data_IF_947187362932
#
_entry.id   IF_947187362932
#
_cell.length_a   1.000
_cell.length_b   1.000
_cell.length_c   1.000
_cell.angle_alpha   90.00
_cell.angle_beta   90.00
_cell.angle_gamma   90.00
#
_symmetry.space_group_name_H-M   'P 1'
#
loop_
_entity.id
_entity.type
_entity.pdbx_description
1 polymer ?
#
# COMPACT_ATOMS: atom_id res chain seq x y z
N UNK A 1 -16.85 16.33 5.07
CA UNK A 1 -18.53 17.21 5.14
C UNK A 1 -18.42 17.95 6.44
N UNK A 2 -18.36 19.32 6.20
CA UNK A 2 -19.09 20.42 7.23
C UNK A 2 -20.13 19.94 7.63
N UNK A 3 -20.63 19.90 9.11
CA UNK A 3 -21.97 19.93 9.61
C UNK A 3 -22.66 21.02 9.39
N UNK A 4 -23.45 20.67 8.29
CA UNK A 4 -24.70 22.27 8.70
C UNK A 4 -25.52 22.34 10.16
N UNK A 5 -24.61 23.11 10.90
CA UNK A 5 -25.49 23.48 11.96
C UNK A 5 -26.58 24.82 11.67
N UNK A 6 -27.98 24.26 11.77
CA UNK A 6 -28.74 24.52 12.04
C UNK A 6 -29.35 25.59 13.19
N UNK A 7 -28.95 26.53 13.66
CA UNK A 7 -29.14 26.75 14.84
C UNK A 7 -30.09 27.98 14.81
N UNK A 8 -31.57 28.34 15.27
CA UNK A 8 -32.15 29.34 15.16
C UNK A 8 -31.72 30.60 15.68
N UNK A 9 -31.40 30.33 16.85
CA UNK A 9 -30.47 31.39 18.37
C UNK A 9 -29.51 31.23 17.91
N UNK A 10 -28.88 32.98 18.48
CA UNK A 10 -27.62 33.42 19.38
C UNK A 10 -27.48 32.66 20.18
N UNK A 11 -27.28 31.10 20.42
CA UNK A 11 -26.75 30.68 21.61
C UNK A 11 -24.90 30.57 21.48
N UNK A 12 -24.63 30.86 23.29
CA UNK A 12 -23.66 30.43 23.29
C UNK A 12 -23.18 29.10 23.20
N UNK A 13 -22.12 28.91 22.41
CA UNK A 13 -21.60 27.26 21.51
C UNK A 13 -20.10 27.13 22.38
N UNK A 14 -20.25 26.17 22.74
CA UNK A 14 -18.42 25.67 23.13
C UNK A 14 -18.30 24.35 22.58
N UNK A 15 -17.08 24.38 21.19
CA UNK A 15 -16.91 23.70 20.62
C UNK A 15 -15.42 23.25 20.82
N UNK A 16 -15.31 21.85 20.71
CA UNK A 16 -14.08 21.03 20.97
C UNK A 16 -14.00 20.28 19.68
N UNK A 17 -13.07 21.04 18.91
CA UNK A 17 -12.36 20.31 17.54
C UNK A 17 -11.33 19.32 17.88
N UNK A 18 -10.91 18.48 16.81
CA UNK A 18 -9.72 17.78 16.52
C UNK A 18 -9.41 18.00 15.22
N UNK A 19 -8.29 17.95 14.87
CA UNK A 19 -7.43 17.65 13.88
C UNK A 19 -6.91 16.34 13.41
N UNK A 20 -7.41 15.94 12.18
CA UNK A 20 -7.11 14.65 11.67
C UNK A 20 -6.58 14.97 10.54
N UNK A 21 -5.47 13.74 10.03
CA UNK A 21 -4.50 13.86 9.00
C UNK A 21 -5.42 12.69 8.20
N UNK A 22 -5.97 12.76 7.09
CA UNK A 22 -6.88 11.77 6.22
C UNK A 22 -6.51 11.31 5.27
N UNK A 23 -6.29 10.13 4.75
CA UNK A 23 -5.85 9.73 3.63
C UNK A 23 -7.13 9.81 2.69
N UNK A 24 -7.28 10.47 1.77
CA UNK A 24 -8.55 10.06 0.38
C UNK A 24 -7.67 9.83 -0.68
N UNK A 25 -8.31 9.00 -1.24
CA UNK A 25 -8.19 8.66 -2.63
C UNK A 25 -8.74 9.76 -3.45
N UNK A 26 -7.42 10.70 -4.55
CA UNK A 26 -8.32 11.59 -5.27
C UNK A 26 -8.02 10.95 -6.82
N UNK A 27 -7.11 10.41 -6.93
CA UNK A 27 -7.36 9.77 -8.57
C UNK A 27 -7.41 8.56 -8.30
N UNK A 28 -8.64 7.36 -8.89
CA UNK A 28 -8.64 6.14 -9.48
C UNK A 28 -8.95 6.17 -11.10
N UNK A 29 -8.19 5.12 -11.58
CA UNK A 29 -8.40 5.00 -13.06
C UNK A 29 -7.38 3.57 -13.34
N UNK A 30 -7.84 2.81 -14.43
CA UNK A 30 -6.87 1.99 -15.19
C UNK A 30 -6.97 2.56 -16.31
N UNK A 31 -5.41 2.17 -17.38
CA UNK A 31 -4.86 2.60 -18.60
C UNK A 31 -4.18 1.37 -18.49
N UNK A 32 -3.82 1.76 -20.52
CA UNK A 32 -2.80 0.63 -20.86
C UNK A 32 -1.58 1.77 -22.04
N UNK A 33 -0.71 0.84 -21.32
CA UNK A 33 0.49 1.56 -22.39
C UNK A 33 0.90 0.57 -23.64
N UNK A 34 0.97 0.87 -25.19
CA UNK A 34 1.35 -0.48 -25.73
C UNK A 34 2.48 -0.35 -25.95
N UNK A 35 3.17 -1.31 -26.04
CA UNK A 35 4.75 -1.39 -26.15
C UNK A 35 4.83 -2.41 -28.07
N UNK A 36 5.89 -1.36 -28.99
CA UNK A 36 6.19 -2.04 -30.02
C UNK A 36 7.63 -2.28 -30.05
N UNK A 37 8.12 -3.03 -29.97
CA UNK A 37 9.80 -3.25 -30.00
C UNK A 37 10.25 -3.85 -31.58
N UNK A 38 11.09 -3.66 -32.33
CA UNK A 38 12.02 -4.58 -33.30
C UNK A 38 13.04 -5.11 -32.76
N UNK A 39 13.48 -6.50 -33.03
CA UNK A 39 14.56 -7.08 -32.64
C UNK A 39 14.97 -7.79 -33.93
N UNK A 40 16.40 -7.36 -34.52
CA UNK A 40 17.15 -7.70 -35.28
C UNK A 40 18.10 -9.14 -34.54
N UNK A 41 18.23 -10.18 -35.31
CA UNK A 41 18.70 -11.45 -34.81
C UNK A 41 20.25 -11.24 -35.15
N UNK A 42 21.19 -11.97 -34.43
CA UNK A 42 22.62 -11.58 -34.90
C UNK A 42 22.96 -11.90 -36.30
N UNK A 43 24.19 -11.09 -36.82
CA UNK A 43 24.12 -11.34 -38.28
C UNK A 43 25.00 -13.06 -38.53
N UNK A 44 25.59 -13.68 -37.31
CA UNK A 44 25.85 -15.06 -36.90
C UNK A 44 24.63 -16.34 -36.91
N UNK A 45 23.13 -15.44 -36.76
CA UNK A 45 22.56 -16.87 -36.58
C UNK A 45 21.44 -16.44 -37.79
N UNK A 46 21.00 -17.91 -38.46
CA UNK A 46 20.43 -18.23 -39.30
C UNK A 46 19.16 -17.29 -39.55
N UNK A 47 18.51 -17.38 -40.79
CA UNK A 47 17.35 -16.56 -40.69
C UNK A 47 16.00 -17.22 -40.05
N UNK A 48 15.11 -16.88 -39.83
CA UNK A 48 14.27 -16.91 -39.18
C UNK A 48 12.95 -17.96 -39.66
N UNK A 49 13.03 -19.71 -39.54
CA UNK A 49 11.90 -20.23 -40.13
C UNK A 49 9.99 -19.86 -39.66
N UNK A 50 10.49 -20.47 -38.35
CA UNK A 50 9.17 -20.65 -37.75
C UNK A 50 9.82 -20.42 -36.23
N UNK A 51 8.46 -19.66 -35.34
CA UNK A 51 8.77 -19.39 -33.95
C UNK A 51 8.33 -20.28 -33.38
N UNK A 52 9.01 -21.30 -32.42
CA UNK A 52 9.09 -22.48 -32.03
C UNK A 52 8.08 -22.08 -30.30
N UNK A 53 8.68 -21.58 -29.87
CA UNK A 53 8.14 -21.09 -28.88
C UNK A 53 9.08 -19.56 -28.06
N UNK A 54 8.19 -18.59 -27.63
CA UNK A 54 8.55 -17.09 -27.23
C UNK A 54 8.13 -17.23 -25.42
N UNK A 55 9.02 -16.03 -24.67
CA UNK A 55 8.53 -15.53 -23.38
C UNK A 55 8.93 -14.28 -23.70
N UNK A 56 8.07 -13.60 -23.09
CA UNK A 56 7.99 -12.41 -22.81
C UNK A 56 7.91 -11.55 -21.37
N UNK A 57 8.74 -11.42 -20.37
CA UNK A 57 8.67 -10.68 -18.94
C UNK A 57 8.78 -9.45 -18.70
N UNK A 58 7.83 -8.72 -18.17
CA UNK A 58 7.87 -7.52 -17.39
C UNK A 58 9.01 -8.23 -16.13
N UNK A 59 10.41 -7.39 -16.51
CA UNK A 59 11.28 -7.37 -15.22
C UNK A 59 11.59 -6.25 -14.77
N UNK A 60 11.14 -5.08 -14.81
CA UNK A 60 11.60 -3.88 -14.10
C UNK A 60 10.35 -2.95 -14.75
N UNK A 61 9.59 -2.36 -13.87
CA UNK A 61 9.00 -1.05 -14.07
C UNK A 61 8.82 -0.10 -13.31
N UNK A 62 9.38 1.09 -13.59
CA UNK A 62 9.43 2.65 -13.00
C UNK A 62 8.55 3.64 -13.30
N UNK A 63 7.71 3.89 -12.31
CA UNK A 63 7.00 4.67 -12.84
C UNK A 63 7.03 6.21 -11.62
N UNK A 64 7.27 7.33 -12.59
CA UNK A 64 7.25 8.72 -12.31
C UNK A 64 6.28 9.36 -12.19
N UNK A 65 5.48 10.37 -10.90
CA UNK A 65 4.68 10.92 -11.30
C UNK A 65 4.92 12.30 -11.47
N UNK A 66 4.27 13.15 -12.50
CA UNK A 66 4.54 14.79 -13.14
C UNK A 66 3.24 15.27 -12.88
N UNK A 67 2.50 16.54 -13.28
CA UNK A 67 1.79 17.27 -12.99
C UNK A 67 1.13 16.83 -14.27
N UNK A 68 0.17 16.05 -14.64
CA UNK A 68 -1.04 15.18 -15.96
C UNK A 68 -0.61 14.29 -16.01
N UNK A 69 0.63 13.78 -15.39
CA UNK A 69 1.31 12.43 -16.29
C UNK A 69 1.67 11.86 -15.56
N UNK A 70 2.03 10.31 -16.06
CA UNK A 70 3.09 9.38 -15.59
C UNK A 70 3.89 9.21 -16.66
N UNK A 71 5.18 9.26 -15.91
CA UNK A 71 6.23 8.78 -17.29
C UNK A 71 6.37 7.11 -16.42
N UNK A 72 6.05 6.30 -17.64
CA UNK A 72 6.75 5.13 -17.83
C UNK A 72 8.07 4.81 -18.00
N UNK A 73 8.79 3.80 -17.53
CA UNK A 73 9.98 3.48 -17.92
C UNK A 73 10.68 1.68 -17.57
N UNK A 74 11.28 1.14 -18.38
CA UNK A 74 10.86 -0.61 -17.80
C UNK A 74 11.83 -1.20 -18.68
N UNK A 75 11.73 -2.36 -18.69
CA UNK A 75 12.43 -3.42 -19.36
C UNK A 75 11.58 -4.72 -19.87
N UNK A 76 11.40 -4.87 -20.84
CA UNK A 76 10.72 -6.41 -21.43
C UNK A 76 11.87 -7.37 -21.47
N UNK A 77 12.42 -8.24 -21.15
CA UNK A 77 13.01 -9.61 -21.18
C UNK A 77 12.30 -10.89 -22.00
N UNK A 78 12.91 -10.64 -23.56
CA UNK A 78 12.42 -11.16 -24.68
C UNK A 78 13.19 -12.66 -24.54
N UNK A 79 12.80 -14.19 -24.71
CA UNK A 79 13.51 -15.47 -25.18
C UNK A 79 12.04 -15.82 -26.48
N UNK A 80 13.26 -16.32 -27.37
CA UNK A 80 12.47 -17.08 -28.72
C UNK A 80 13.42 -17.97 -28.99
N UNK A 81 12.91 -19.20 -28.88
CA UNK A 81 13.15 -20.64 -29.56
C UNK A 81 12.67 -20.74 -31.00
N UNK A 82 13.44 -20.65 -31.78
CA UNK A 82 12.52 -20.73 -33.28
C UNK A 82 13.66 -21.99 -33.90
N UNK A 83 13.04 -22.31 -35.01
CA UNK A 83 13.42 -22.99 -36.30
C UNK A 83 14.08 -22.32 -37.61
N UNK A 84 15.04 -22.72 -37.50
CA UNK A 84 15.69 -21.87 -38.98
C UNK A 84 15.03 -22.03 -40.02
N UNK A 85 15.84 -20.78 -41.07
CA UNK A 85 15.45 -21.38 -42.82
C UNK A 85 16.08 -22.07 -43.26
N UNK A 86 17.33 -22.75 -42.41
CA UNK A 86 18.46 -23.29 -43.18
C UNK A 86 18.19 -25.15 -43.71
N UNK A 87 18.66 -25.92 -44.72
CA UNK A 87 18.49 -27.07 -45.19
C UNK A 87 18.27 -28.09 -43.60
N UNK A 88 19.00 -28.06 -42.79
CA UNK A 88 18.97 -28.68 -41.67
C UNK A 88 17.96 -28.39 -40.67
N UNK A 89 17.29 -27.16 -41.02
CA UNK A 89 16.11 -26.64 -39.88
C UNK A 89 16.55 -26.74 -38.38
N UNK A 90 17.60 -26.42 -38.52
CA UNK A 90 18.73 -26.13 -37.16
C UNK A 90 17.93 -25.42 -35.61
N UNK A 91 17.53 -26.00 -34.73
CA UNK A 91 16.94 -25.09 -33.21
C UNK A 91 17.94 -23.75 -32.85
N UNK A 92 17.43 -23.07 -33.14
CA UNK A 92 18.09 -21.34 -32.54
C UNK A 92 17.19 -21.33 -31.43
N UNK A 93 18.00 -20.43 -30.61
CA UNK A 93 17.63 -19.44 -29.41
C UNK A 93 18.01 -18.19 -29.47
N UNK A 94 17.53 -17.13 -28.94
CA UNK A 94 18.28 -15.76 -28.00
C UNK A 94 17.61 -15.47 -26.99
N UNK A 95 18.13 -14.30 -26.26
CA UNK A 95 17.00 -14.02 -25.66
C UNK A 95 17.88 -12.27 -25.28
N UNK A 96 17.11 -11.41 -24.85
CA UNK A 96 17.58 -10.25 -25.06
C UNK A 96 16.79 -9.29 -24.13
N UNK A 97 17.56 -8.31 -23.30
CA UNK A 97 17.00 -7.14 -22.87
C UNK A 97 16.15 -5.98 -23.81
N UNK A 98 14.97 -5.80 -23.37
CA UNK A 98 14.52 -4.41 -24.26
C UNK A 98 14.01 -3.51 -23.23
N UNK A 99 14.75 -2.00 -23.23
CA UNK A 99 14.49 -1.38 -22.66
C UNK A 99 13.38 -0.64 -23.01
N UNK A 100 12.19 0.04 -22.32
CA UNK A 100 10.49 0.72 -22.64
C UNK A 100 10.75 1.99 -21.66
N UNK A 101 9.59 3.14 -22.80
CA UNK A 101 9.65 4.44 -22.05
C UNK A 101 8.25 4.58 -22.81
N UNK A 102 7.34 4.75 -21.98
CA UNK A 102 6.09 5.34 -22.04
C UNK A 102 5.44 6.82 -21.49
N UNK A 103 4.26 7.08 -21.37
CA UNK A 103 3.60 8.01 -20.95
C UNK A 103 2.26 8.14 -20.78
N UNK A 104 1.71 7.81 -19.88
CA UNK A 104 0.15 7.91 -19.57
C UNK A 104 -0.43 9.17 -19.09
N UNK A 105 -1.49 9.85 -19.56
CA UNK A 105 -1.69 11.03 -19.08
C UNK A 105 -2.92 10.88 -17.96
N UNK A 106 -2.61 11.26 -16.78
CA UNK A 106 -2.93 11.23 -15.32
C UNK A 106 -4.05 12.65 -14.92
N UNK A 107 -4.82 12.92 -15.52
CA UNK A 107 -5.41 14.21 -14.86
C UNK A 107 -5.72 14.24 -13.24
N UNK A 108 -5.63 15.39 -12.66
CA UNK A 108 -5.18 15.17 -11.59
C UNK A 108 -3.86 14.95 -10.82
N UNK A 109 -3.17 14.06 -11.14
CA UNK A 109 -1.61 13.52 -11.05
C UNK A 109 -1.03 15.12 -10.23
N UNK A 110 -0.35 14.82 -9.37
CA UNK A 110 0.34 16.15 -9.24
C UNK A 110 1.55 15.36 -8.21
N UNK A 111 2.67 16.00 -7.73
CA UNK A 111 3.92 15.39 -7.35
C UNK A 111 3.97 15.17 -6.09
N UNK A 112 3.07 16.15 -4.81
CA UNK A 112 2.26 15.54 -3.98
C UNK A 112 1.53 14.86 -3.87
N UNK A 113 0.90 13.49 -4.16
CA UNK A 113 -0.06 12.59 -4.01
C UNK A 113 1.23 11.18 -3.93
N UNK A 114 0.52 10.14 -3.02
CA UNK A 114 1.25 8.92 -2.70
C UNK A 114 0.61 7.83 -3.89
N UNK A 115 1.90 7.46 -4.59
CA UNK A 115 0.63 6.54 -5.76
C UNK A 115 1.35 4.94 -5.24
N UNK A 116 0.01 4.48 -5.71
CA UNK A 116 -0.27 3.35 -5.47
C UNK A 116 -0.94 2.71 -6.84
N UNK A 117 0.75 2.02 -7.47
CA UNK A 117 0.64 2.22 -9.11
C UNK A 117 0.94 0.29 -9.25
N UNK A 118 -0.22 -0.40 -9.61
CA UNK A 118 0.05 -1.79 -10.02
C UNK A 118 0.33 -1.91 -11.38
N UNK A 119 1.16 -2.36 -11.72
CA UNK A 119 1.25 -2.83 -13.60
C UNK A 119 1.38 -4.55 -13.86
N UNK A 120 1.08 -4.85 -14.71
CA UNK A 120 1.29 -6.32 -15.29
C UNK A 120 1.14 -6.34 -16.63
N UNK A 121 1.59 -6.85 -17.19
CA UNK A 121 1.83 -6.91 -19.00
C UNK A 121 0.72 -7.90 -19.05
N UNK A 122 -0.15 -7.54 -19.59
CA UNK A 122 -1.24 -8.34 -19.76
C UNK A 122 -1.67 -8.94 -21.20
N UNK A 123 -0.87 -8.53 -22.47
CA UNK A 123 -0.57 -9.33 -23.87
C UNK A 123 1.15 -9.01 -24.12
N UNK A 124 1.25 -10.19 -25.12
CA UNK A 124 2.64 -9.89 -25.60
C UNK A 124 2.49 -10.65 -26.76
N UNK A 125 2.43 -10.51 -27.75
CA UNK A 125 2.40 -10.92 -28.76
C UNK A 125 3.61 -10.76 -30.13
N UNK A 126 4.10 -11.83 -30.44
CA UNK A 126 5.96 -12.16 -31.25
C UNK A 126 5.68 -12.31 -32.33
N UNK A 127 5.97 -12.23 -33.81
CA UNK A 127 5.67 -12.31 -35.30
C UNK A 127 7.08 -12.01 -35.24
N UNK A 128 7.43 -12.96 -36.54
CA UNK A 128 8.82 -12.78 -37.98
C UNK A 128 8.81 -11.81 -38.83
N UNK A 129 9.38 -10.79 -39.31
CA UNK A 129 9.11 -10.26 -40.19
C UNK A 129 10.20 -10.22 -41.19
N UNK A 130 10.20 -9.37 -42.13
CA UNK A 130 11.30 -9.47 -43.07
C UNK A 130 11.99 -8.54 -42.77
N UNK A 131 13.19 -8.17 -43.26
CA UNK A 131 14.14 -6.87 -43.17
C UNK A 131 14.33 -6.46 -44.42
N UNK A 132 14.87 -5.44 -44.91
CA UNK A 132 15.19 -4.84 -45.88
C UNK A 132 16.07 -5.17 -46.92
N UNK A 133 16.39 -6.39 -46.86
CA UNK A 133 16.71 -7.42 -47.47
C UNK A 133 16.26 -8.44 -48.20
N UNK A 134 14.76 -8.58 -47.51
CA UNK A 134 13.85 -9.34 -47.74
C UNK A 134 14.29 -10.81 -47.21
N UNK A 135 14.60 -10.97 -46.24
CA UNK A 135 14.94 -12.33 -45.23
C UNK A 135 14.82 -12.03 -43.95
N UNK A 136 13.45 -13.03 -43.58
CA UNK A 136 12.88 -12.87 -42.49
C UNK A 136 14.33 -13.47 -41.22
N UNK A 137 14.24 -11.68 -40.48
CA UNK A 137 15.70 -11.55 -39.96
C UNK A 137 14.88 -11.04 -38.49
N UNK A 138 13.43 -10.04 -38.16
CA UNK A 138 12.98 -9.25 -37.55
C UNK A 138 12.27 -10.09 -36.49
N UNK A 139 12.35 -9.76 -35.59
CA UNK A 139 10.82 -10.04 -34.37
C UNK A 139 10.83 -9.16 -33.99
N UNK A 140 9.50 -9.26 -34.26
CA UNK A 140 8.34 -7.63 -34.05
C UNK A 140 7.62 -8.22 -32.81
N UNK A 141 7.83 -7.03 -31.51
CA UNK A 141 6.91 -7.58 -30.06
C UNK A 141 6.00 -6.31 -30.14
N UNK A 142 4.74 -7.32 -29.88
CA UNK A 142 3.84 -5.93 -29.58
C UNK A 142 2.99 -6.04 -28.41
N UNK A 143 3.32 -5.32 -27.08
CA UNK A 143 2.92 -5.70 -25.99
C UNK A 143 2.02 -4.91 -25.46
N UNK A 144 1.00 -5.22 -24.10
CA UNK A 144 -0.19 -4.40 -23.80
C UNK A 144 0.45 -4.69 -22.42
N UNK A 145 1.06 -3.23 -21.84
CA UNK A 145 1.08 -3.10 -20.36
C UNK A 145 0.00 -2.05 -19.53
N UNK A 146 -1.08 -3.03 -18.76
CA UNK A 146 -1.76 -2.82 -17.81
C UNK A 146 -1.31 -2.20 -16.73
N UNK A 147 -2.09 -0.66 -16.21
CA UNK A 147 -1.74 -0.05 -15.17
C UNK A 147 -2.74 0.28 -14.65
N UNK A 148 -2.92 -0.02 -13.37
CA UNK A 148 -4.09 0.12 -12.13
C UNK A 148 -3.36 1.65 -11.36
N UNK A 149 -3.67 2.37 -11.36
CA UNK A 149 -3.36 3.97 -10.67
C UNK A 149 -4.54 4.38 -9.82
N UNK A 150 -3.95 4.63 -8.53
CA UNK A 150 -4.31 5.18 -7.49
C UNK A 150 -3.65 6.08 -6.85
N UNK A 151 -3.89 7.39 -6.77
CA UNK A 151 -3.13 8.38 -5.99
C UNK A 151 -4.31 9.26 -5.22
N UNK A 152 -3.45 8.88 -4.04
CA UNK A 152 -3.91 9.50 -2.84
C UNK A 152 -3.25 10.29 -2.22
N UNK A 153 -3.99 11.61 -1.99
CA UNK A 153 -3.78 12.99 -1.16
C UNK A 153 -3.65 12.67 0.64
N UNK A 154 -3.25 13.47 1.64
CA UNK A 154 -2.78 13.67 2.67
C UNK A 154 -4.24 15.04 2.88
N UNK A 155 -5.07 14.84 3.46
CA UNK A 155 -5.82 16.29 3.77
C UNK A 155 -5.76 16.39 5.39
N UNK A 156 -5.66 17.62 5.73
CA UNK A 156 -5.68 18.28 7.39
C UNK A 156 -7.52 18.65 7.14
N UNK A 157 -8.44 17.60 8.00
CA UNK A 157 -9.25 17.90 8.44
C UNK A 157 -9.71 17.88 10.21
N UNK A 158 -11.08 19.02 9.83
CA UNK A 158 -11.03 19.48 11.37
C UNK A 158 -12.35 19.03 11.91
N UNK A 159 -12.63 18.07 12.29
CA UNK A 159 -13.67 17.49 12.94
C UNK A 159 -14.75 18.14 14.33
N UNK A 160 -15.62 18.39 14.16
CA UNK A 160 -16.19 18.66 15.79
C UNK A 160 -16.31 17.61 16.40
N UNK A 161 -15.57 17.36 17.53
CA UNK A 161 -15.57 16.37 18.19
C UNK A 161 -16.47 16.22 19.44
N UNK A 162 -16.37 17.57 20.28
CA UNK A 162 -17.77 17.68 20.92
C UNK A 162 -18.78 19.22 20.81
N UNK A 163 -19.37 19.16 21.28
CA UNK A 163 -20.16 20.84 21.47
C UNK A 163 -21.24 20.87 22.18
N UNK A 164 -21.46 21.42 23.18
CA UNK A 164 -22.80 22.07 24.55
C UNK A 164 -22.94 23.36 24.26
N UNK A 165 -23.89 23.37 25.25
CA UNK A 165 -24.37 25.10 25.04
C UNK A 165 -24.90 25.19 26.61
N UNK A 166 -23.71 26.14 27.76
CA UNK A 166 -24.46 26.67 28.93
C UNK A 166 -26.22 27.26 29.44
N UNK A 167 -26.71 27.62 27.84
CA UNK A 167 -28.18 28.04 27.88
C UNK A 167 -29.26 27.08 27.55
N UNK A 168 -29.11 26.26 26.70
CA UNK A 168 -29.94 24.81 26.32
C UNK A 168 -28.99 23.66 26.65
N UNK A 169 -29.83 22.86 26.53
CA UNK A 169 -29.51 21.00 25.95
C UNK A 169 -29.15 20.99 24.68
N UNK A 170 -28.06 20.28 24.16
CA UNK A 170 -27.64 20.18 22.73
C UNK A 170 -28.36 18.82 22.79
N UNK A 171 -29.14 18.09 21.54
CA UNK A 171 -29.15 16.67 21.09
C UNK A 171 -28.26 16.70 19.88
N UNK A 172 -27.30 15.42 19.97
CA UNK A 172 -26.32 15.57 18.94
C UNK A 172 -26.37 13.91 18.29
N UNK A 173 -27.04 14.53 17.03
CA UNK A 173 -26.95 13.01 15.80
C UNK A 173 -25.68 12.55 15.89
N UNK A 174 -25.00 11.99 16.40
CA UNK A 174 -23.67 11.20 15.65
C UNK A 174 -23.92 10.12 14.63
N UNK A 175 -22.79 9.88 14.35
CA UNK A 175 -22.36 8.02 13.11
C UNK A 175 -21.17 7.99 13.47
N UNK A 176 -20.54 6.71 13.80
CA UNK A 176 -19.02 6.40 13.97
C UNK A 176 -18.55 6.47 12.37
N UNK A 177 -17.93 7.15 11.68
CA UNK A 177 -17.16 6.66 10.66
C UNK A 177 -16.02 6.38 10.82
N UNK A 178 -15.02 5.29 9.69
CA UNK A 178 -14.21 4.75 9.76
C UNK A 178 -13.35 5.32 8.34
N UNK A 179 -12.46 6.31 8.66
CA UNK A 179 -11.16 6.97 8.04
C UNK A 179 -10.04 6.41 7.94
N UNK A 180 -8.90 6.70 7.03
CA UNK A 180 -7.81 5.76 6.89
C UNK A 180 -6.46 6.35 7.25
N UNK A 181 -5.65 6.51 7.27
CA UNK A 181 -4.86 7.78 7.84
C UNK A 181 -2.86 6.89 7.09
N UNK A 182 -2.40 7.25 6.17
CA UNK A 182 -0.97 6.62 5.85
C UNK A 182 0.11 6.62 6.81
N UNK A 183 0.52 5.01 7.17
CA UNK A 183 1.14 4.84 8.37
C UNK A 183 2.94 4.77 7.65
N UNK A 184 2.81 3.88 6.19
CA UNK A 184 3.47 3.88 5.67
C UNK A 184 3.46 3.05 4.06
N UNK A 185 4.38 3.91 2.65
CA UNK A 185 4.70 3.78 1.86
C UNK A 185 6.14 3.04 1.79
N UNK A 186 6.61 2.15 1.51
CA UNK A 186 7.89 0.78 1.36
C UNK A 186 7.85 0.24 0.21
N UNK A 187 9.49 0.90 -0.17
CA UNK A 187 9.98 -0.35 -1.38
C UNK A 187 11.08 -0.75 -1.09
N UNK A 188 10.69 -2.46 -0.82
CA UNK A 188 11.91 -3.22 -0.49
C UNK A 188 12.55 -4.42 -1.38
N UNK A 189 13.31 -5.06 -1.39
CA UNK A 189 14.00 -6.24 -2.06
C UNK A 189 14.41 -7.05 -1.47
N UNK A 190 13.64 -8.29 -1.54
CA UNK A 190 14.26 -9.17 -1.16
C UNK A 190 15.30 -10.30 -1.85
N UNK A 191 15.87 -10.92 -1.54
CA UNK A 191 17.33 -11.74 -2.38
C UNK A 191 16.81 -13.25 -1.93
N UNK A 192 16.61 -14.08 -3.14
CA UNK A 192 15.77 -15.65 -3.10
C UNK A 192 16.79 -16.34 -3.79
N UNK A 193 17.00 -17.20 -3.19
CA UNK A 193 18.72 -18.23 -3.48
C UNK A 193 18.08 -19.69 -2.88
N UNK A 194 18.63 -20.43 -4.15
CA UNK A 194 18.18 -22.07 -3.42
C UNK A 194 18.52 -22.97 -5.18
N UNK A 195 18.84 -24.21 -4.51
CA UNK A 195 19.13 -25.31 -5.44
C UNK A 195 18.17 -25.84 -6.33
N UNK A 196 17.82 -26.46 -7.58
CA UNK A 196 17.21 -27.11 -7.65
C UNK A 196 18.29 -28.35 -8.50
N UNK A 197 17.66 -29.51 -8.27
CA UNK A 197 18.13 -30.83 -9.20
C UNK A 197 17.20 -31.64 -9.65
N UNK A 198 17.80 -32.26 -10.70
CA UNK A 198 16.89 -33.20 -11.71
C UNK A 198 16.51 -34.05 -10.86
N UNK A 199 15.20 -34.40 -10.81
CA UNK A 199 13.96 -35.32 -10.04
C UNK A 199 13.59 -36.81 -11.77
N UNK A 200 14.27 -38.10 -11.14
CA UNK A 200 13.90 -39.47 -11.56
C UNK A 200 14.93 -39.00 -13.03
N UNK A 201 14.12 -39.90 -14.42
CA UNK A 201 14.99 -40.44 -15.51
C UNK A 201 15.31 -39.25 -16.30
N UNK A 202 15.64 -37.94 -16.05
CA UNK A 202 15.88 -36.97 -16.80
C UNK A 202 17.00 -36.89 -17.82
N UNK A 203 17.23 -36.20 -18.63
CA UNK A 203 18.31 -36.07 -18.97
C UNK A 203 19.41 -35.49 -18.81
N UNK A 204 20.62 -35.40 -18.59
CA UNK A 204 21.44 -34.34 -17.95
C UNK A 204 21.86 -33.15 -18.39
N UNK A 205 22.02 -31.84 -17.72
CA UNK A 205 21.89 -30.24 -18.66
C UNK A 205 23.16 -30.21 -18.91
N UNK A 206 23.04 -30.01 -20.52
CA UNK A 206 24.99 -29.34 -20.90
C UNK A 206 24.77 -27.78 -21.21
N UNK A 207 23.78 -27.16 -20.96
CA UNK A 207 23.43 -25.24 -21.18
C UNK A 207 21.89 -24.93 -20.92
N UNK A 208 21.78 -24.24 -20.01
CA UNK A 208 20.64 -23.22 -19.73
C UNK A 208 20.52 -22.60 -20.98
N UNK A 209 19.20 -22.67 -21.03
CA UNK A 209 18.15 -21.57 -22.18
C UNK A 209 17.62 -20.44 -21.55
N UNK A 210 16.95 -20.66 -20.90
CA UNK A 210 15.42 -20.12 -20.19
C UNK A 210 15.54 -20.12 -18.95
N UNK A 211 15.42 -19.48 -17.92
CA UNK A 211 14.64 -19.11 -16.96
C UNK A 211 12.97 -18.58 -16.78
N UNK A 212 12.78 -18.96 -16.63
CA UNK A 212 10.93 -18.21 -15.82
C UNK A 212 10.28 -18.52 -14.74
N UNK A 213 10.50 -17.60 -13.70
CA UNK A 213 9.25 -17.74 -12.52
C UNK A 213 8.50 -16.58 -12.60
N UNK A 214 8.06 -17.09 -11.60
CA UNK A 214 6.45 -16.21 -10.72
C UNK A 214 6.84 -16.07 -9.47
N UNK A 215 6.25 -14.72 -8.48
CA UNK A 215 5.93 -14.90 -7.29
C UNK A 215 4.53 -15.31 -6.77
N UNK A 216 4.65 -16.01 -5.67
CA UNK A 216 2.90 -16.51 -5.22
C UNK A 216 3.92 -16.24 -3.27
N UNK A 217 3.01 -15.07 -3.00
CA UNK A 217 2.94 -14.65 -1.99
C UNK A 217 2.33 -15.41 -0.87
N UNK A 218 2.27 -16.44 0.35
CA UNK A 218 2.03 -17.47 0.95
C UNK A 218 1.52 -16.86 2.49
N UNK A 219 2.22 -15.51 3.14
CA UNK A 219 1.82 -14.86 4.35
C UNK A 219 2.16 -13.72 3.53
N UNK A 220 1.49 -12.91 4.43
CA UNK A 220 1.63 -11.25 5.08
C UNK A 220 1.28 -11.15 6.52
N UNK A 221 2.39 -10.99 7.36
CA UNK A 221 2.07 -10.91 8.94
C UNK A 221 2.60 -9.40 9.71
N UNK A 222 1.80 -8.99 10.54
CA UNK A 222 2.03 -7.82 11.53
C UNK A 222 3.41 -8.55 11.90
N UNK A 223 4.47 -8.25 12.77
CA UNK A 223 5.44 -8.45 13.45
C UNK A 223 4.85 -7.47 14.63
N UNK A 224 4.94 -7.91 15.81
CA UNK A 224 4.83 -7.12 16.82
C UNK A 224 6.40 -6.63 17.77
N UNK A 225 7.13 -5.80 17.84
CA UNK A 225 8.08 -5.23 18.51
C UNK A 225 8.20 -6.23 19.88
N UNK A 226 9.46 -6.35 20.82
CA UNK A 226 9.05 -6.65 21.75
C UNK A 226 8.19 -6.48 22.84
N UNK A 227 7.21 -6.67 23.29
CA UNK A 227 7.00 -6.33 24.76
C UNK A 227 7.20 -7.29 25.51
N UNK A 228 8.06 -6.44 26.60
CA UNK A 228 8.46 -7.17 27.57
C UNK A 228 7.68 -7.51 29.07
N UNK A 229 6.80 -8.21 28.67
CA UNK A 229 5.77 -8.82 30.15
C UNK A 229 6.33 -10.82 29.69
N UNK A 230 6.70 -10.83 30.79
CA UNK A 230 7.05 -11.92 31.32
C UNK A 230 6.36 -13.32 31.22
N UNK A 231 6.20 -13.72 29.70
CA UNK A 231 5.47 -14.96 29.27
C UNK A 231 5.34 -15.33 28.17
N UNK A 232 6.34 -15.98 27.76
CA UNK A 232 6.67 -16.77 26.45
C UNK A 232 6.48 -16.50 25.35
N UNK A 233 7.35 -15.57 24.40
CA UNK A 233 7.49 -14.99 23.15
C UNK A 233 8.03 -16.34 22.43
N UNK A 234 7.47 -17.13 21.91
CA UNK A 234 8.36 -18.11 20.93
C UNK A 234 8.60 -17.36 19.65
N UNK A 235 9.53 -17.78 19.64
CA UNK A 235 10.95 -17.55 18.73
C UNK A 235 10.56 -16.71 17.39
N UNK A 236 9.85 -15.69 17.00
CA UNK A 236 9.29 -15.18 15.69
C UNK A 236 10.38 -13.89 15.52
N UNK A 237 11.31 -13.44 16.47
CA UNK A 237 12.25 -11.94 15.84
C UNK A 237 13.49 -11.99 17.35
N UNK A 238 13.81 -12.78 16.82
CA UNK A 238 15.21 -12.34 17.88
C UNK A 238 15.84 -11.36 18.00
N UNK A 239 15.28 -10.44 17.53
CA UNK A 239 16.05 -9.18 17.24
C UNK A 239 15.31 -7.77 17.70
N UNK A 240 14.22 -8.35 17.70
CA UNK A 240 13.31 -7.37 18.66
C UNK A 240 12.33 -6.39 17.77
N UNK A 241 12.61 -6.43 16.28
CA UNK A 241 11.97 -5.57 15.09
C UNK A 241 10.93 -5.42 15.35
N UNK A 242 9.93 -4.29 15.00
CA UNK A 242 8.52 -4.20 14.05
C UNK A 242 8.59 -4.41 12.91
N UNK A 243 7.95 -4.98 12.71
CA UNK A 243 7.58 -4.94 10.86
C UNK A 243 6.45 -5.50 10.33
N UNK A 244 6.64 -5.97 8.97
CA UNK A 244 5.91 -6.79 8.20
C UNK A 244 6.30 -7.69 7.86
N UNK A 245 5.91 -9.15 7.78
CA UNK A 245 6.80 -10.67 7.42
C UNK A 245 6.24 -10.89 6.12
N UNK A 246 6.95 -10.71 4.91
CA UNK A 246 6.43 -11.26 3.91
C UNK A 246 7.30 -12.60 3.70
N UNK A 247 6.09 -13.65 3.33
CA UNK A 247 6.84 -14.96 3.10
C UNK A 247 6.24 -15.61 1.76
N UNK A 248 6.65 -16.56 0.97
CA UNK A 248 6.32 -16.85 -0.04
C UNK A 248 7.82 -17.78 -0.78
N UNK A 249 7.00 -18.29 -2.26
CA UNK A 249 7.63 -19.06 -2.95
C UNK A 249 7.82 -18.61 -4.33
N UNK A 250 9.00 -18.89 -5.15
CA UNK A 250 9.32 -18.87 -6.51
C UNK A 250 9.08 -20.09 -7.08
N UNK A 251 8.10 -20.25 -7.83
CA UNK A 251 7.92 -21.69 -9.06
C UNK A 251 8.70 -21.32 -9.64
N UNK A 252 9.68 -21.58 -10.16
CA UNK A 252 10.85 -21.73 -11.87
C UNK A 252 10.93 -22.75 -12.26
N UNK A 253 10.55 -22.47 -13.49
CA UNK A 253 10.65 -23.40 -14.99
C UNK A 253 11.90 -23.04 -15.64
N UNK A 254 13.08 -23.68 -15.75
CA UNK A 254 14.29 -23.79 -16.56
C UNK A 254 14.37 -24.98 -17.81
N UNK A 255 14.50 -24.14 -18.70
CA UNK A 255 14.51 -24.61 -20.28
C UNK A 255 16.01 -24.83 -20.37
N UNK A 256 16.79 -25.57 -20.61
CA UNK A 256 18.12 -26.31 -20.64
C UNK A 256 17.91 -27.51 -21.78
N UNK A 257 19.42 -27.60 -22.53
CA UNK A 257 19.94 -28.17 -23.62
C UNK A 257 20.25 -29.64 -22.77
N UNK A 258 19.82 -30.42 -23.22
CA UNK A 258 20.03 -32.17 -22.77
C UNK A 258 21.31 -32.94 -23.17
N UNK A 259 21.54 -33.52 -22.67
CA UNK A 259 21.79 -35.26 -23.23
C UNK A 259 21.40 -35.95 -23.95
N UNK A 260 20.48 -35.99 -24.43
CA UNK A 260 19.61 -36.81 -24.94
C UNK A 260 19.26 -36.21 -26.35
N UNK A 261 19.79 -36.94 -27.31
CA UNK A 261 19.77 -36.31 -28.64
C UNK A 261 18.35 -36.80 -29.06
N UNK A 262 17.57 -37.45 -28.69
CA UNK A 262 16.14 -37.69 -29.15
C UNK A 262 15.38 -36.45 -28.54
N UNK A 263 15.83 -35.79 -27.26
CA UNK A 263 15.18 -34.77 -26.47
C UNK A 263 16.21 -33.70 -26.42
N UNK A 264 16.13 -32.83 -27.40
CA UNK A 264 17.52 -32.34 -27.23
C UNK A 264 17.36 -30.89 -26.08
N UNK A 265 16.17 -30.81 -26.29
CA UNK A 265 15.42 -29.66 -25.17
C UNK A 265 14.89 -30.14 -23.82
N UNK A 266 15.03 -29.87 -22.53
CA UNK A 266 13.82 -30.17 -21.27
C UNK A 266 13.43 -28.89 -20.44
N UNK A 267 12.80 -29.54 -19.75
CA UNK A 267 12.30 -27.97 -18.46
C UNK A 267 12.30 -29.13 -17.09
N UNK A 268 13.08 -28.26 -16.25
CA UNK A 268 13.46 -28.30 -15.15
C UNK A 268 12.02 -27.50 -14.53
N UNK A 269 11.47 -27.78 -13.22
CA UNK A 269 10.60 -27.27 -12.61
C UNK A 269 11.49 -27.24 -11.06
N UNK A 270 11.14 -26.19 -10.39
CA UNK A 270 11.53 -26.20 -9.02
C UNK A 270 10.28 -25.16 -8.03
N UNK A 271 10.85 -24.74 -6.59
CA UNK A 271 10.20 -23.93 -6.43
C UNK A 271 11.58 -23.54 -4.99
N UNK A 272 11.64 -21.71 -4.96
CA UNK A 272 12.38 -21.34 -4.08
C UNK A 272 12.13 -20.61 -2.99
N UNK A 273 11.85 -20.85 -1.95
CA UNK A 273 11.70 -20.21 -0.73
C UNK A 273 12.14 -19.21 -0.56
N UNK A 274 11.35 -17.93 0.00
CA UNK A 274 11.75 -16.32 0.43
C UNK A 274 11.33 -15.85 1.84
N UNK A 275 11.82 -15.08 2.39
CA UNK A 275 10.92 -14.74 3.33
C UNK A 275 12.19 -12.88 4.17
N UNK A 276 10.85 -12.07 4.00
CA UNK A 276 11.59 -10.72 4.17
C UNK A 276 10.82 -10.06 5.25
N UNK A 277 11.41 -8.96 6.34
CA UNK A 277 10.54 -8.57 7.23
C UNK A 277 11.48 -6.71 6.81
N UNK A 278 10.04 -6.23 6.51
CA UNK A 278 10.28 -4.79 6.01
C UNK A 278 9.91 -4.29 7.48
N UNK A 279 10.80 -3.58 7.84
CA UNK A 279 10.99 -2.54 9.05
C UNK A 279 9.60 -1.34 8.98
N UNK A 280 8.52 -1.62 9.56
CA UNK A 280 7.56 -0.57 9.73
C UNK A 280 7.33 -0.61 11.66
N UNK A 281 8.54 0.45 12.14
CA UNK A 281 8.29 0.82 13.62
C UNK A 281 6.90 1.35 14.11
N UNK A 282 5.95 1.95 13.32
CA UNK A 282 4.76 2.14 13.75
C UNK A 282 3.33 1.34 13.72
N UNK A 283 3.69 0.02 13.13
CA UNK A 283 3.09 -0.73 12.15
C UNK A 283 2.30 -1.34 13.71
N UNK A 284 1.21 -1.64 13.77
CA UNK A 284 0.41 -2.09 14.93
C UNK A 284 -0.84 -3.09 14.36
N UNK A 285 -1.41 -4.56 15.01
CA UNK A 285 -2.62 -5.38 14.69
C UNK A 285 -3.49 -4.23 14.23
N UNK A 286 -3.83 -2.88 14.04
CA UNK A 286 -4.78 -2.48 13.51
C UNK A 286 -4.65 -2.31 12.49
N UNK A 287 -3.20 -1.83 11.73
CA UNK A 287 -2.96 -1.56 10.31
C UNK A 287 -3.61 -2.55 9.11
N UNK A 288 -3.39 -2.01 8.05
CA UNK A 288 -4.07 -2.89 6.57
C UNK A 288 -2.97 -2.56 5.91
N UNK A 289 -2.90 -3.36 5.65
CA UNK A 289 -1.41 -4.05 4.44
C UNK A 289 -1.58 -4.18 3.07
N UNK A 290 -1.32 -3.89 2.06
CA UNK A 290 -1.53 -3.80 0.68
C UNK A 290 0.17 -4.09 0.20
N UNK A 291 0.11 -5.23 -0.54
CA UNK A 291 1.09 -5.85 -0.94
C UNK A 291 1.16 -6.04 -2.30
N UNK A 292 2.12 -5.36 -3.45
CA UNK A 292 2.60 -5.59 -4.61
C UNK A 292 3.49 -6.28 -4.41
N UNK A 293 4.01 -7.04 -5.87
CA UNK A 293 5.21 -8.00 -5.81
C UNK A 293 5.56 -7.55 -7.25
N UNK A 294 6.89 -7.79 -7.21
CA UNK A 294 7.42 -7.78 -9.09
C UNK A 294 8.69 -8.47 -8.91
N UNK A 295 9.30 -9.60 -9.98
CA UNK A 295 10.41 -10.31 -10.12
C UNK A 295 11.36 -9.31 -11.01
N UNK A 296 12.12 -8.77 -10.28
CA UNK A 296 12.81 -8.00 -10.71
C UNK A 296 14.71 -8.23 -11.57
N UNK A 297 14.54 -9.43 -10.71
CA UNK A 297 15.74 -10.54 -11.38
C UNK A 297 16.17 -12.03 -11.09
N UNK A 298 16.10 -12.92 -12.01
CA UNK A 298 16.04 -14.15 -12.07
C UNK A 298 17.16 -14.56 -12.65
N UNK A 299 18.05 -15.44 -12.16
CA UNK A 299 19.38 -16.44 -13.08
C UNK A 299 19.46 -17.44 -12.64
N UNK A 300 19.42 -18.07 -13.38
CA UNK A 300 19.91 -19.89 -13.29
C UNK A 300 21.10 -20.10 -13.91
N UNK A 301 21.92 -20.48 -13.04
CA UNK A 301 23.43 -20.79 -13.32
C UNK A 301 24.00 -22.50 -13.26
N UNK A 302 24.19 -23.45 -13.71
CA UNK A 302 24.71 -24.21 -14.12
C UNK A 302 25.87 -24.71 -12.81
N UNK A 303 25.50 -25.59 -11.62
CA UNK A 303 26.61 -25.78 -10.36
C UNK A 303 27.38 -27.28 -10.78
N UNK A 304 26.01 -27.81 -11.07
CA UNK A 304 26.86 -29.23 -12.25
C UNK A 304 25.79 -30.02 -13.51
N UNK A 305 26.07 -31.09 -13.59
CA UNK A 305 25.18 -31.71 -14.94
C UNK A 305 23.72 -31.83 -14.45
N UNK A 306 23.90 -31.87 -12.94
CA UNK A 306 22.18 -32.36 -12.66
C UNK A 306 21.68 -31.33 -11.37
N UNK A 307 22.27 -30.24 -11.06
CA UNK A 307 22.28 -29.31 -10.50
C UNK A 307 22.33 -28.13 -11.08
N UNK A 308 21.11 -27.17 -10.49
CA UNK A 308 21.12 -25.28 -11.13
C UNK A 308 20.85 -24.72 -10.16
N UNK A 309 21.53 -23.71 -9.71
CA UNK A 309 21.49 -22.44 -8.79
C UNK A 309 20.62 -21.44 -8.98
N UNK A 310 19.69 -21.28 -8.27
CA UNK A 310 18.78 -19.92 -8.85
C UNK A 310 18.70 -18.86 -8.14
N UNK A 311 19.39 -17.36 -8.24
CA UNK A 311 18.96 -16.17 -7.42
C UNK A 311 18.14 -15.12 -8.21
N UNK A 312 17.21 -15.11 -7.63
CA UNK A 312 16.34 -14.01 -7.64
C UNK A 312 16.69 -12.89 -6.54
N UNK A 313 15.70 -11.73 -7.25
CA UNK A 313 15.65 -10.45 -6.69
C UNK A 313 14.14 -10.03 -6.62
N UNK A 314 12.92 -10.18 -5.67
CA UNK A 314 12.24 -9.87 -5.58
C UNK A 314 11.70 -8.46 -5.17
N UNK A 315 10.83 -7.39 -5.60
CA UNK A 315 10.71 -6.53 -5.34
C UNK A 315 9.19 -6.60 -4.52
N UNK A 316 9.16 -5.69 -3.29
CA UNK A 316 7.87 -5.86 -2.23
C UNK A 316 7.75 -4.29 -1.97
N UNK A 317 6.23 -3.93 -2.62
CA UNK A 317 6.18 -2.64 -2.42
C UNK A 317 4.70 -2.72 -1.76
N UNK A 318 4.86 -2.25 -0.25
CA UNK A 318 4.28 -2.01 0.47
C UNK A 318 3.43 -0.77 1.17
N UNK A 319 2.13 -0.83 1.14
CA UNK A 319 1.34 0.11 1.55
C UNK A 319 0.41 -0.03 2.42
N UNK A 320 1.11 0.57 3.55
CA UNK A 320 0.36 0.50 4.97
C UNK A 320 -0.62 1.39 4.97
N UNK A 321 -1.73 1.47 5.55
CA UNK A 321 -2.76 2.11 6.14
C UNK A 321 -3.10 2.12 7.76
N UNK A 322 -3.80 3.03 8.47
CA UNK A 322 -4.65 3.12 9.62
C UNK A 322 -5.89 3.31 9.73
N UNK A 323 -6.39 2.54 9.70
CA UNK A 323 -7.86 2.72 10.03
C UNK A 323 -7.93 3.58 11.20
N UNK A 324 -8.50 4.76 11.40
CA UNK A 324 -8.91 5.75 12.65
C UNK A 324 -10.67 5.88 12.80
N UNK A 325 -11.17 5.21 13.39
CA UNK A 325 -12.81 5.39 13.90
C UNK A 325 -12.91 6.77 14.85
N UNK A 326 -13.43 7.65 13.98
CA UNK A 326 -14.15 8.87 14.82
C UNK A 326 -15.65 9.00 14.81
N UNK A 327 -16.07 9.77 15.89
CA UNK A 327 -17.29 10.15 15.90
C UNK A 327 -17.65 11.25 15.40
N UNK A 328 -18.43 11.36 14.37
CA UNK A 328 -18.85 12.56 13.67
C UNK A 328 -20.34 13.33 13.85
N UNK A 329 -20.67 14.31 14.50
CA UNK A 329 -21.19 14.83 14.75
C UNK A 329 -22.02 15.29 13.09
N UNK A 330 -23.56 14.89 13.29
CA UNK A 330 -23.79 14.98 11.54
C UNK A 330 -24.93 16.13 11.95
N UNK A 331 -25.32 16.13 12.84
CA UNK A 331 -26.89 17.44 13.53
C UNK A 331 -26.94 17.45 14.72
N UNK A 332 -27.19 18.64 15.00
CA UNK A 332 -27.43 19.60 16.09
C UNK A 332 -28.75 19.96 16.21
N UNK A 333 -29.52 19.29 17.34
CA UNK A 333 -30.75 20.21 17.91
C UNK A 333 -31.11 20.70 18.86
N UNK A 334 -31.66 21.55 19.68
CA UNK A 334 -31.75 22.31 20.57
C UNK A 334 -32.92 22.08 21.66
N UNK A 335 -32.70 21.84 22.56
CA UNK A 335 -33.69 21.39 23.65
C UNK A 335 -33.64 22.04 24.76
N UNK A 336 -34.79 22.19 25.69
CA UNK A 336 -34.79 22.76 26.69
C UNK A 336 -34.60 22.20 28.00
N UNK A 337 -33.85 22.64 28.62
CA UNK A 337 -33.20 22.02 29.84
C UNK A 337 -34.15 20.99 30.99
N UNK A 338 -34.08 19.93 31.30
CA UNK A 338 -35.00 19.32 32.24
C UNK A 338 -34.84 20.53 33.55
N UNK A 339 -35.75 21.15 33.79
CA UNK A 339 -35.78 22.03 34.79
C UNK A 339 -35.74 20.70 36.40
N UNK A 340 -35.65 19.64 36.42
CA UNK A 340 -35.38 18.86 37.42
C UNK A 340 -33.59 18.53 37.99
N UNK A 341 -33.01 18.48 36.70
CA UNK A 341 -31.71 18.05 36.46
C UNK A 341 -30.97 19.75 36.50
N UNK A 342 -31.49 20.30 36.79
CA UNK A 342 -30.53 21.83 36.84
C UNK A 342 -30.72 22.25 38.28
N UNK A 343 -32.01 21.77 38.59
CA UNK A 343 -32.27 22.68 40.57
C UNK A 343 -31.26 21.56 40.99
N UNK A 344 -30.79 19.89 40.89
CA UNK A 344 -29.80 19.38 41.57
C UNK A 344 -28.40 19.65 41.48
N UNK A 345 -28.05 20.71 40.27
CA UNK A 345 -26.67 21.24 40.68
C UNK A 345 -26.84 22.56 41.18
N UNK A 346 -26.01 22.75 42.41
CA UNK A 346 -25.92 23.90 43.11
C UNK A 346 -25.30 25.12 42.45
N UNK A 347 -25.85 25.96 42.76
CA UNK A 347 -25.41 27.41 41.96
C UNK A 347 -24.28 27.91 42.14
N UNK A 348 -23.49 27.55 43.16
CA UNK A 348 -21.79 27.84 43.41
C UNK A 348 -21.81 26.63 44.09
N UNK A 349 -20.72 25.58 43.69
CA UNK A 349 -19.61 24.45 43.95
C UNK A 349 -18.26 24.78 44.31
N UNK A 350 -17.77 24.33 45.77
CA UNK A 350 -16.19 24.26 45.28
C UNK A 350 -15.92 22.67 44.65
N UNK A 351 -15.25 22.99 43.62
CA UNK A 351 -15.18 21.41 42.96
C UNK A 351 -13.72 21.24 43.53
N UNK A 352 -13.00 19.97 44.24
CA UNK A 352 -11.99 19.37 43.75
C UNK A 352 -11.76 18.25 42.77
N UNK A 353 -11.18 18.58 41.61
CA UNK A 353 -10.55 18.00 40.50
C UNK A 353 -9.71 16.83 41.21
N UNK A 354 -10.48 15.99 40.45
CA UNK A 354 -9.99 14.16 40.28
C UNK A 354 -9.15 13.45 39.17
N UNK A 355 -8.83 12.56 39.22
CA UNK A 355 -8.50 12.18 38.59
C UNK A 355 -9.15 11.84 37.10
N UNK A 356 -8.27 12.11 35.67
CA UNK A 356 -9.10 12.43 34.61
C UNK A 356 -10.24 13.10 34.10
N UNK A 357 -10.04 14.18 35.31
CA UNK A 357 -11.65 15.41 34.63
C UNK A 357 -10.14 16.44 33.41
N UNK A 358 -11.10 16.99 32.73
CA UNK A 358 -10.71 17.83 32.26
C UNK A 358 -11.44 19.28 32.52
N UNK A 359 -11.16 20.11 32.45
CA UNK A 359 -11.76 21.67 32.63
C UNK A 359 -12.87 21.61 31.14
N UNK A 360 -13.00 21.16 30.24
CA UNK A 360 -13.78 21.27 29.28
C UNK A 360 -15.50 19.89 29.47
N UNK A 361 -15.18 19.29 30.65
CA UNK A 361 -16.07 18.03 31.04
C UNK A 361 -17.05 19.02 32.56
N UNK A 362 -15.89 19.46 32.85
CA UNK A 362 -16.29 20.34 34.40
C UNK A 362 -17.28 20.90 33.82
N UNK A 363 -16.44 22.13 32.60
CA UNK A 363 -17.74 23.14 32.20
C UNK A 363 -18.65 23.15 31.71
N UNK A 364 -19.40 21.44 30.81
CA UNK A 364 -20.15 21.18 30.64
C UNK A 364 -21.39 20.29 31.15
N UNK A 365 -20.59 19.65 32.95
CA UNK A 365 -21.34 19.57 33.83
C UNK A 365 -22.13 20.58 34.33
N UNK A 366 -21.22 21.13 34.84
CA UNK A 366 -21.81 23.17 35.75
C UNK A 366 -22.42 23.66 34.65
N UNK A 367 -22.72 23.89 33.75
CA UNK A 367 -23.50 24.73 32.61
C UNK A 367 -22.64 26.17 32.83
N UNK A 368 -21.55 25.82 32.42
CA UNK A 368 -20.32 26.85 32.54
C UNK A 368 -19.64 26.60 30.88
N UNK A 369 -18.99 27.82 30.49
CA UNK A 369 -18.23 27.99 29.49
C UNK A 369 -16.54 27.68 30.00
N UNK A 370 -15.34 26.72 29.29
CA UNK A 370 -14.39 26.89 30.29
C UNK A 370 -13.40 28.23 30.48
N UNK A 371 -13.64 29.04 29.71
CA UNK A 371 -13.45 30.48 29.93
C UNK A 371 -13.76 30.93 31.33
N UNK A 372 -15.16 30.76 31.24
CA UNK A 372 -15.83 31.18 32.33
C UNK A 372 -15.42 30.49 33.94
N UNK A 373 -14.60 29.72 33.75
CA UNK A 373 -13.87 28.66 35.12
C UNK A 373 -13.09 29.37 35.07
N UNK A 374 -12.49 29.20 34.27
CA UNK A 374 -10.71 29.91 34.29
C UNK A 374 -10.86 31.35 35.17
N UNK A 375 -11.34 32.18 34.19
CA UNK A 375 -11.43 33.65 34.46
C UNK A 375 -11.83 33.82 36.14
N UNK A 376 -12.70 33.19 36.74
CA UNK A 376 -13.56 33.04 38.31
C UNK A 376 -12.25 32.20 38.72
N UNK A 377 -11.58 31.57 38.52
CA UNK A 377 -10.51 30.58 39.36
C UNK A 377 -9.10 31.52 38.91
N UNK A 378 -9.21 32.20 37.94
CA UNK A 378 -7.62 32.91 37.85
C UNK A 378 -6.63 31.88 37.13
N UNK A 379 -7.21 31.20 35.91
CA UNK A 379 -6.22 29.82 35.58
C UNK A 379 -5.38 30.76 34.86
N UNK A 380 -4.43 30.54 34.32
CA UNK A 380 -3.39 31.16 32.85
C UNK A 380 -3.80 30.16 31.11
N UNK A 381 -4.55 28.82 32.09
CA UNK A 381 -5.13 28.06 31.38
C UNK A 381 -5.33 26.94 30.96
N UNK A 382 -6.37 26.15 30.27
CA UNK A 382 -6.99 24.93 30.44
C UNK A 382 -6.76 23.88 30.98
N UNK A 383 -5.11 23.67 31.43
CA UNK A 383 -4.81 22.57 32.24
C UNK A 383 -4.69 22.28 34.03
N UNK A 384 -5.51 21.44 34.25
CA UNK A 384 -5.95 21.27 35.55
C UNK A 384 -5.58 20.02 36.34
N UNK A 385 -5.18 20.06 37.22
CA UNK A 385 -4.20 18.85 37.84
C UNK A 385 -4.75 18.18 39.15
N UNK A 386 -5.08 16.89 39.78
CA UNK A 386 -5.57 15.90 40.64
C UNK A 386 -5.02 17.21 41.99
N UNK A 387 -6.31 17.46 42.70
CA UNK A 387 -6.51 18.43 43.75
C UNK A 387 -6.69 19.51 43.55
N UNK A 388 -6.49 20.10 42.08
CA UNK A 388 -6.60 21.83 42.77
C UNK A 388 -8.48 21.83 42.96
N UNK A 389 -8.72 22.70 43.69
CA UNK A 389 -10.07 23.17 43.88
C UNK A 389 -10.21 24.47 43.23
N UNK A 390 -11.25 24.24 42.33
CA UNK A 390 -12.40 24.86 41.26
C UNK A 390 -13.45 25.50 42.16
N UNK A 391 -13.83 26.62 41.70
CA UNK A 391 -14.79 27.52 42.33
C UNK A 391 -15.82 27.57 40.58
N UNK A 392 -16.79 27.09 41.16
CA UNK A 392 -17.48 26.85 39.74
C UNK A 392 -19.23 27.34 39.81
N UNK A 393 -19.90 28.33 39.27
CA UNK A 393 -21.08 29.07 39.85
C UNK A 393 -22.11 29.07 38.28
N UNK A 394 -22.80 27.80 38.51
CA UNK A 394 -23.61 28.01 37.16
C UNK A 394 -24.78 28.83 36.59
N UNK A 395 -24.44 29.31 34.80
CA UNK A 395 -25.00 30.35 34.32
C UNK A 395 -25.92 30.20 34.47
N UNK A 396 -26.63 28.96 34.37
CA UNK A 396 -28.45 28.83 33.82
C UNK A 396 -29.23 29.18 35.35
N UNK A 397 -30.10 30.50 35.17
CA UNK A 397 -30.88 30.69 35.99
C UNK A 397 -32.25 30.16 35.74
N UNK A 398 -32.76 29.55 36.41
CA UNK A 398 -34.33 28.90 35.93
C UNK A 398 -35.22 29.66 36.17
N UNK A 399 -34.98 31.08 37.00
CA UNK A 399 -36.15 32.40 37.05
C UNK A 399 -35.87 33.35 35.77
N UNK A 400 -34.92 32.94 35.01
CA UNK A 400 -35.70 34.06 34.29
C UNK A 400 -36.37 33.35 32.74
N UNK A 401 -36.76 32.86 32.88
CA UNK A 401 -37.75 31.57 31.73
C UNK A 401 -38.83 32.10 31.99
N UNK A 402 -39.44 33.25 32.72
CA UNK A 402 -40.72 33.24 33.01
C UNK A 402 -41.18 35.22 33.02
N UNK A 403 -40.48 35.80 32.35
CA UNK A 403 -40.87 37.18 31.65
C UNK A 403 -40.58 37.51 30.39
#
# INVERSE_FOLDING_TARGET
>A
MSAAVELQSKLELCERRKRLELMQLEVQKKDILRLKEEVQIPSNKPDIGEILWDNVQLRSCRIQQREGMLAVQGNLFLFVLYRAADEQQSLQWMEQNLPFEGKVTCSGCRSDLVPVIETTLAQAELTAKEDTDGEIRIFHLEGVLELGISLYGNEEAEILEDVYSPQKQLVLETSDEVDESLVMKNESKCKAAGKIRIQGAKPRILQICNSNGSIKVDKVQIVPGQVRTGQTAEEENPDGTRGIRVEGALPVSILYISSDDTMPFAVMEGTIPFSHLAEVPEVDGECRVSLNTNLEQLTATMADSEEIEVKAVVGLNLFVVRPQRQRCIHRISEQEYDLQQLEQVPGITGYMVQEGDSLWNIAKEYYMTPQQIMEMNSLESDQIRKGDCLILMKCVNPLRQFS
#
